data_IF_250709730385
#
_entry.id   IF_250709730385
#
_cell.length_a   1.000
_cell.length_b   1.000
_cell.length_c   1.000
_cell.angle_alpha   90.00
_cell.angle_beta   90.00
_cell.angle_gamma   90.00
#
_symmetry.space_group_name_H-M   'P 1'
#
loop_
_entity.id
_entity.type
_entity.pdbx_description
1 polymer ?
#
# COMPACT_ATOMS: atom_id res chain seq x y z
N UNK A 1 37.03 3.69 -18.17
CA UNK A 1 35.75 4.70 -18.58
C UNK A 1 34.66 3.62 -17.94
N UNK A 2 34.34 2.62 -18.65
CA UNK A 2 33.24 1.63 -18.27
C UNK A 2 32.78 1.24 -16.38
N UNK A 3 34.09 1.07 -16.03
CA UNK A 3 34.16 0.09 -14.82
C UNK A 3 33.74 1.85 -13.66
N UNK A 4 34.14 2.75 -14.33
CA UNK A 4 33.74 3.92 -13.39
C UNK A 4 32.20 4.40 -13.11
N UNK A 5 31.91 4.48 -14.55
CA UNK A 5 30.06 4.66 -15.01
C UNK A 5 29.15 3.82 -14.04
N UNK A 6 29.65 2.24 -14.20
CA UNK A 6 29.31 1.08 -13.22
C UNK A 6 28.70 0.90 -11.64
N UNK A 7 30.04 1.72 -11.10
CA UNK A 7 30.54 1.87 -9.60
C UNK A 7 29.65 2.91 -9.26
N UNK A 8 29.17 4.19 -10.70
CA UNK A 8 28.45 5.08 -9.73
C UNK A 8 26.86 4.78 -10.54
N UNK A 9 26.72 4.16 -11.45
CA UNK A 9 24.96 3.97 -11.17
C UNK A 9 25.14 2.51 -10.32
N UNK A 10 26.02 2.15 -9.85
CA UNK A 10 25.36 1.19 -8.22
C UNK A 10 25.09 1.89 -7.22
N UNK A 11 26.20 2.74 -6.96
CA UNK A 11 25.98 4.25 -6.00
C UNK A 11 24.63 4.64 -5.95
N UNK A 12 24.23 5.36 -7.07
CA UNK A 12 23.11 6.04 -7.34
C UNK A 12 21.91 5.29 -6.82
N UNK A 13 21.67 3.95 -7.56
CA UNK A 13 20.43 3.17 -7.24
C UNK A 13 20.97 2.71 -5.26
N UNK A 14 21.45 2.56 -5.04
CA UNK A 14 21.56 2.65 -3.49
C UNK A 14 20.81 3.20 -2.80
N UNK A 15 21.72 5.25 -3.17
CA UNK A 15 21.27 6.11 -2.76
C UNK A 15 19.68 6.37 -3.02
N UNK A 16 18.99 5.71 -4.21
CA UNK A 16 17.52 6.25 -4.69
C UNK A 16 16.87 4.90 -3.68
N UNK A 17 17.25 3.65 -3.69
CA UNK A 17 16.65 2.73 -2.86
C UNK A 17 16.76 3.31 -1.02
N UNK A 18 17.51 4.08 -0.59
CA UNK A 18 17.56 4.35 0.90
C UNK A 18 17.14 5.05 0.85
N UNK A 19 16.33 6.33 -0.11
CA UNK A 19 15.79 7.53 0.05
C UNK A 19 14.00 6.75 -0.28
N UNK A 20 13.70 6.05 -0.80
CA UNK A 20 12.75 5.33 -1.58
C UNK A 20 12.05 5.15 0.40
N UNK A 21 12.93 3.81 0.91
CA UNK A 21 12.70 2.89 2.40
C UNK A 21 12.49 4.29 3.51
N UNK A 22 13.35 5.54 3.48
CA UNK A 22 13.02 6.66 4.26
C UNK A 22 11.32 7.39 4.03
N UNK A 23 11.12 7.40 2.77
CA UNK A 23 9.93 7.95 2.45
C UNK A 23 9.15 7.15 2.77
N UNK A 24 8.66 6.00 2.59
CA UNK A 24 7.81 5.02 3.13
C UNK A 24 7.68 4.93 4.63
N UNK A 25 8.70 4.39 5.00
CA UNK A 25 8.64 5.12 7.09
C UNK A 25 8.13 6.26 7.21
N UNK A 26 8.25 6.98 7.04
CA UNK A 26 7.67 8.41 7.02
C UNK A 26 5.98 8.44 6.26
N UNK A 27 5.81 7.93 5.65
CA UNK A 27 4.16 7.65 5.05
C UNK A 27 3.65 7.06 6.14
N UNK A 28 4.47 5.89 6.61
CA UNK A 28 4.11 4.60 7.52
C UNK A 28 3.44 4.95 8.75
N UNK A 29 4.46 6.30 9.47
CA UNK A 29 4.08 7.02 10.44
C UNK A 29 3.17 7.85 10.48
N UNK A 30 2.97 8.90 9.43
CA UNK A 30 2.15 9.76 9.37
C UNK A 30 0.59 9.01 9.14
N UNK A 31 0.38 8.00 8.14
CA UNK A 31 -0.74 6.75 8.02
C UNK A 31 -1.52 5.86 9.37
N UNK A 32 -0.27 5.81 10.63
CA UNK A 32 -0.41 5.18 11.85
C UNK A 32 -1.33 6.61 12.73
N UNK A 33 -0.56 7.44 12.62
CA UNK A 33 -0.42 8.92 13.51
C UNK A 33 -1.85 9.29 13.11
N UNK A 34 -2.55 9.38 11.57
CA UNK A 34 -3.47 9.43 11.08
C UNK A 34 -5.21 8.62 11.89
N UNK A 35 -6.11 9.77 12.44
CA UNK A 35 -6.92 9.54 13.10
C UNK A 35 -8.17 8.36 12.09
N UNK A 36 -8.58 7.51 11.72
CA UNK A 36 -9.09 6.89 10.88
C UNK A 36 -10.37 7.41 10.50
N UNK A 37 -10.85 7.80 9.56
CA UNK A 37 -12.10 7.97 8.74
C UNK A 37 -13.27 7.71 9.58
N UNK A 38 -13.91 8.81 9.98
CA UNK A 38 -15.64 8.25 10.92
C UNK A 38 -16.18 6.86 9.98
N UNK A 39 -17.21 5.88 10.31
CA UNK A 39 -18.01 5.11 9.73
C UNK A 39 -18.66 5.58 8.50
N UNK A 40 -18.71 6.57 8.58
CA UNK A 40 -20.17 7.65 8.07
C UNK A 40 -19.27 8.41 6.89
N UNK A 41 -18.34 8.40 6.82
CA UNK A 41 -17.36 8.88 5.74
C UNK A 41 -16.74 8.11 4.94
N UNK A 42 -16.93 6.47 5.19
CA UNK A 42 -16.41 4.95 4.29
C UNK A 42 -17.97 4.79 3.82
N UNK A 43 -17.68 5.12 2.28
CA UNK A 43 -18.42 4.38 0.88
C UNK A 43 -18.49 2.73 1.01
N UNK A 44 -19.27 2.58 1.48
CA UNK A 44 -19.33 0.78 1.89
C UNK A 44 -19.74 0.73 0.22
N UNK A 45 -18.80 -0.08 -0.58
CA UNK A 45 -19.11 -0.49 -1.70
C UNK A 45 -20.11 -1.92 -1.91
N UNK A 46 -20.53 -2.34 -0.79
CA UNK A 46 -21.99 -3.32 -1.01
C UNK A 46 -22.53 -2.48 0.08
N UNK A 47 -22.97 -2.35 -0.47
CA UNK A 47 -24.31 -1.42 0.97
C UNK A 47 -25.25 -2.38 1.29
N UNK A 48 -25.34 -3.64 0.24
CA UNK A 48 -26.60 -5.13 0.02
C UNK A 48 -26.01 -5.99 0.06
N UNK A 49 -25.47 -6.70 1.03
CA UNK A 49 -25.35 -8.32 0.77
C UNK A 49 -26.67 -8.96 0.61
N UNK A 50 -27.23 -9.84 -0.09
CA UNK A 50 -28.49 -10.22 0.27
C UNK A 50 -27.92 -12.05 0.48
N UNK A 51 -28.45 -11.91 1.31
CA UNK A 51 -28.26 -13.79 1.61
C UNK A 51 -29.51 -14.71 0.27
N UNK A 52 -28.50 -14.67 -0.50
CA UNK A 52 -29.23 -15.77 -1.83
C UNK A 52 -29.42 -16.98 -1.54
N UNK A 53 -30.73 -17.65 -1.29
CA UNK A 53 -30.69 -18.88 -0.53
C UNK A 53 -30.04 -19.87 -1.33
N UNK A 54 -29.80 -20.88 -0.28
CA UNK A 54 -28.92 -22.11 -1.16
C UNK A 54 -29.46 -22.66 -1.38
N UNK A 55 -29.51 -23.04 -3.11
CA UNK A 55 -30.35 -23.97 -3.82
C UNK A 55 -30.02 -25.18 -3.53
N UNK A 56 -28.18 -25.15 -3.04
CA UNK A 56 -27.26 -26.66 -4.63
C UNK A 56 -27.60 -27.88 -2.82
N UNK A 57 -28.17 -27.45 -1.76
CA UNK A 57 -28.09 -28.24 -0.17
C UNK A 57 -29.65 -28.02 0.28
N UNK A 58 -30.82 -27.89 -0.53
CA UNK A 58 -32.07 -27.76 -0.17
C UNK A 58 -32.36 -28.92 -0.79
N UNK A 59 -32.27 -30.06 0.56
CA UNK A 59 -33.03 -31.36 0.68
C UNK A 59 -33.40 -31.23 -0.65
#
# INVERSE_FOLDING_TARGET
LLRRLLVSAVRFVDEQEQRLAAREAVIEGVLRDMVPPSPSQIIDPLPRIENVKDTEHAE
#
